data_IF_508338604840
#
_entry.id   IF_508338604840
#
_cell.length_a   1.000
_cell.length_b   1.000
_cell.length_c   1.000
_cell.angle_alpha   90.00
_cell.angle_beta   90.00
_cell.angle_gamma   90.00
#
_symmetry.space_group_name_H-M   'P 1'
#
loop_
_entity.id
_entity.type
_entity.pdbx_description
1 polymer ?
#
# COMPACT_ATOMS: atom_id res chain seq x y z
N UNK A 1 -33.85 23.46 3.10
CA UNK A 1 -33.03 22.17 2.82
C UNK A 1 -33.41 21.30 0.95
N UNK A 2 -32.06 21.09 0.62
CA UNK A 2 -32.93 20.47 -0.37
C UNK A 2 -33.16 18.70 0.21
N UNK A 3 -33.60 17.61 -0.27
CA UNK A 3 -34.04 15.94 0.01
C UNK A 3 -32.68 15.42 0.34
N UNK A 4 -31.71 15.94 -0.38
CA UNK A 4 -30.04 15.34 0.04
C UNK A 4 -29.39 15.61 0.76
N UNK A 5 -29.69 16.51 1.64
CA UNK A 5 -29.36 17.64 2.77
C UNK A 5 -30.05 16.69 3.96
N UNK A 6 -31.47 16.41 3.97
CA UNK A 6 -32.62 16.01 5.12
C UNK A 6 -31.96 14.20 5.10
N UNK A 7 -31.64 13.93 3.92
CA UNK A 7 -31.48 12.28 3.99
C UNK A 7 -30.12 12.38 4.69
N UNK A 8 -29.02 13.10 4.28
CA UNK A 8 -27.41 12.98 4.58
C UNK A 8 -27.99 13.04 6.52
N UNK A 9 -28.38 14.42 6.90
CA UNK A 9 -28.79 15.02 8.17
C UNK A 9 -29.54 13.50 9.14
N UNK A 10 -30.37 12.83 8.74
CA UNK A 10 -30.98 11.72 9.20
C UNK A 10 -29.75 10.51 9.26
N UNK A 11 -29.04 9.83 8.46
CA UNK A 11 -27.83 9.04 8.46
C UNK A 11 -27.00 9.69 9.32
N UNK A 12 -26.28 11.32 9.45
CA UNK A 12 -25.40 11.49 10.26
C UNK A 12 -26.32 11.02 11.93
N UNK A 13 -27.29 12.03 12.17
CA UNK A 13 -28.50 11.66 13.67
C UNK A 13 -27.91 10.34 13.74
N UNK A 14 -28.66 8.98 13.04
CA UNK A 14 -28.78 7.53 13.34
C UNK A 14 -27.08 7.23 13.75
N UNK A 15 -26.38 7.37 12.80
CA UNK A 15 -24.51 6.98 13.12
C UNK A 15 -24.71 7.36 14.70
N UNK A 16 -24.46 8.87 15.10
CA UNK A 16 -24.31 9.64 16.15
C UNK A 16 -25.25 9.09 17.26
N UNK A 17 -26.24 8.53 16.97
CA UNK A 17 -26.97 8.22 18.25
C UNK A 17 -26.66 6.81 19.17
N UNK A 18 -25.96 6.01 18.17
CA UNK A 18 -25.52 4.45 18.53
C UNK A 18 -24.07 4.82 18.63
N UNK A 19 -22.91 5.52 18.19
CA UNK A 19 -21.55 5.28 18.47
C UNK A 19 -20.99 6.76 18.87
N UNK A 20 -21.74 8.18 19.59
CA UNK A 20 -21.49 9.06 20.15
C UNK A 20 -20.18 9.26 18.94
N UNK A 21 -19.96 9.07 18.36
CA UNK A 21 -18.49 9.53 17.30
C UNK A 21 -18.64 11.43 16.74
N UNK A 22 -19.56 11.87 16.80
CA UNK A 22 -19.37 13.27 16.78
C UNK A 22 -18.70 14.08 17.55
N UNK A 23 -18.70 13.65 18.94
CA UNK A 23 -17.56 14.16 19.99
C UNK A 23 -16.48 14.26 19.48
N UNK A 24 -15.73 12.54 19.28
CA UNK A 24 -14.70 12.75 18.81
C UNK A 24 -14.34 12.80 17.29
N UNK A 25 -15.30 12.84 16.13
CA UNK A 25 -14.71 13.50 15.01
C UNK A 25 -14.74 14.87 14.96
N UNK A 26 -15.80 15.89 15.53
CA UNK A 26 -15.73 17.23 16.13
C UNK A 26 -13.52 17.49 16.97
N UNK A 27 -13.42 16.82 17.91
CA UNK A 27 -12.35 17.06 18.31
C UNK A 27 -10.86 16.49 16.98
N UNK A 28 -11.26 15.57 16.50
CA UNK A 28 -9.71 15.56 14.99
C UNK A 28 -10.04 16.05 13.91
N UNK A 29 -10.90 16.85 13.55
CA UNK A 29 -11.38 17.62 12.39
C UNK A 29 -10.61 18.68 13.08
N UNK A 30 -10.71 19.49 13.94
CA UNK A 30 -10.12 20.52 14.59
C UNK A 30 -8.94 20.54 15.40
N UNK A 31 -8.56 19.35 14.63
CA UNK A 31 -6.75 19.20 15.47
C UNK A 31 -5.76 20.31 14.37
N UNK A 32 -5.32 20.98 14.75
CA UNK A 32 -4.34 21.80 14.05
C UNK A 32 -2.69 21.27 13.84
N UNK A 33 -2.74 20.71 12.79
CA UNK A 33 -1.16 20.16 11.98
C UNK A 33 0.14 21.78 11.93
N UNK A 34 1.29 21.45 12.41
CA UNK A 34 2.65 22.04 12.13
C UNK A 34 2.64 21.91 10.06
N UNK A 35 2.72 23.30 9.56
CA UNK A 35 2.72 23.71 8.19
C UNK A 35 4.52 23.32 7.43
N UNK A 36 5.53 22.83 8.45
CA UNK A 36 6.70 23.06 8.16
C UNK A 36 6.72 21.71 7.01
N UNK A 37 7.33 21.82 6.01
CA UNK A 37 7.73 21.05 5.15
C UNK A 37 8.23 19.58 5.57
N UNK A 38 9.27 19.39 6.71
CA UNK A 38 9.84 18.57 7.23
C UNK A 38 9.02 17.61 7.94
N UNK A 39 8.19 17.89 8.72
CA UNK A 39 6.75 17.12 9.20
C UNK A 39 5.90 16.07 7.88
N UNK A 40 6.15 16.10 7.14
CA UNK A 40 5.54 15.62 5.88
C UNK A 40 6.09 14.34 5.21
N UNK A 41 7.55 14.29 6.15
CA UNK A 41 8.36 13.39 5.51
C UNK A 41 8.13 12.01 6.04
N UNK A 42 7.27 12.04 7.28
CA UNK A 42 7.09 10.95 8.08
C UNK A 42 5.74 10.72 6.89
N UNK A 43 4.84 11.25 6.76
CA UNK A 43 3.68 11.09 5.76
C UNK A 43 4.20 10.50 3.90
N UNK A 44 5.23 10.46 3.64
CA UNK A 44 6.13 9.42 2.60
C UNK A 44 6.26 8.15 2.87
N UNK A 45 6.47 8.08 4.34
CA UNK A 45 6.47 6.41 4.53
C UNK A 45 5.46 5.67 4.84
N UNK A 46 4.53 6.55 5.10
CA UNK A 46 3.28 6.01 5.72
C UNK A 46 2.43 5.86 4.39
N UNK A 47 2.27 6.73 3.28
CA UNK A 47 1.74 6.27 1.87
C UNK A 47 2.57 5.64 1.18
N UNK A 48 3.71 5.42 1.30
CA UNK A 48 4.64 4.07 0.71
C UNK A 48 4.38 2.91 1.09
N UNK A 49 3.87 3.08 2.63
CA UNK A 49 3.63 1.45 2.95
C UNK A 49 1.98 1.18 2.45
N UNK A 50 1.22 1.99 2.66
CA UNK A 50 0.09 2.01 2.10
C UNK A 50 -0.16 1.20 0.52
N UNK A 51 0.82 1.54 -0.29
CA UNK A 51 0.86 1.32 -1.67
C UNK A 51 1.77 -0.38 -1.48
N UNK A 52 2.30 -0.59 -0.54
CA UNK A 52 3.18 -1.99 -0.61
C UNK A 52 1.96 -2.24 0.06
N UNK A 53 0.83 -2.49 0.79
CA UNK A 53 -0.21 -3.24 1.21
C UNK A 53 -0.86 -3.44 -0.40
N UNK A 54 -1.27 -2.46 -0.60
CA UNK A 54 -2.25 -2.52 -1.94
C UNK A 54 -1.35 -3.40 -2.98
N UNK A 55 -0.60 -2.67 -3.54
CA UNK A 55 0.65 -3.84 -4.54
C UNK A 55 0.79 -5.29 -4.00
N UNK A 56 1.13 -5.25 -2.65
CA UNK A 56 1.65 -6.64 -1.85
C UNK A 56 0.18 -7.72 -1.68
N UNK A 57 -0.49 -7.37 -1.38
CA UNK A 57 -1.74 -8.36 -1.46
C UNK A 57 -2.52 -8.34 -3.00
N UNK A 58 -1.82 -7.48 -3.94
CA UNK A 58 -2.55 -8.31 -5.37
C UNK A 58 -1.42 -9.16 -5.18
N UNK A 59 0.02 -8.72 -5.45
CA UNK A 59 1.07 -9.46 -5.63
C UNK A 59 0.75 -11.62 -4.73
N UNK A 60 0.02 -11.57 -3.56
CA UNK A 60 -0.24 -12.37 -3.08
C UNK A 60 -0.97 -13.65 -3.65
N UNK A 61 -1.62 -13.30 -4.58
CA UNK A 61 -2.78 -14.22 -5.65
C UNK A 61 -2.32 -14.86 -6.23
N UNK A 62 -1.06 -14.57 -7.07
CA UNK A 62 -0.55 -14.88 -7.94
C UNK A 62 1.02 -16.19 -7.41
N UNK A 63 1.56 -15.35 -6.24
CA UNK A 63 2.71 -15.90 -6.11
C UNK A 63 2.76 -17.40 -5.04
N UNK A 64 3.65 -18.23 -5.55
CA UNK A 64 4.02 -19.63 -4.85
C UNK A 64 4.76 -19.88 -4.10
N UNK A 65 4.99 -19.64 -2.60
CA UNK A 65 6.07 -19.54 -2.25
C UNK A 65 7.28 -20.55 -1.97
N UNK A 66 6.80 -21.88 -2.96
CA UNK A 66 7.37 -23.22 -2.91
C UNK A 66 8.90 -23.43 -2.91
N UNK A 67 9.33 -24.01 -2.77
CA UNK A 67 11.08 -24.59 -3.32
C UNK A 67 10.55 -25.60 -4.40
N UNK A 68 9.83 -26.02 -4.46
CA UNK A 68 9.92 -27.27 -5.90
C UNK A 68 10.17 -27.11 -6.72
N UNK A 69 10.95 -28.03 -7.70
CA UNK A 69 11.60 -28.27 -8.65
C UNK A 69 10.78 -28.12 -9.54
N UNK A 70 10.47 -27.02 -10.80
CA UNK A 70 9.29 -27.65 -11.44
C UNK A 70 10.23 -26.97 -13.01
N UNK A 71 10.05 -27.80 -13.90
CA UNK A 71 10.10 -27.15 -15.30
C UNK A 71 9.37 -25.79 -15.69
N UNK A 72 10.10 -24.87 -16.47
CA UNK A 72 9.58 -23.58 -17.27
C UNK A 72 8.94 -23.64 -18.68
N UNK A 73 7.72 -24.09 -18.45
CA UNK A 73 7.19 -24.42 -20.26
C UNK A 73 6.25 -22.79 -19.98
N UNK A 74 6.68 -21.76 -19.57
CA UNK A 74 5.82 -20.51 -19.72
C UNK A 74 6.34 -19.72 -21.28
N UNK A 75 5.62 -18.13 -21.28
CA UNK A 75 5.86 -17.57 -21.89
C UNK A 75 7.22 -16.82 -22.13
N UNK A 76 8.06 -16.98 -21.41
CA UNK A 76 8.94 -16.39 -21.97
C UNK A 76 10.39 -17.15 -22.41
N UNK A 77 10.47 -17.45 -23.45
CA UNK A 77 10.57 -18.13 -24.83
C UNK A 77 12.40 -18.26 -23.58
N UNK A 78 13.28 -17.77 -23.62
CA UNK A 78 14.92 -18.05 -23.21
C UNK A 78 15.21 -18.63 -21.65
N UNK A 79 14.34 -18.87 -20.98
CA UNK A 79 13.73 -19.88 -20.16
C UNK A 79 13.51 -21.38 -20.33
N UNK A 80 12.75 -21.50 -21.31
CA UNK A 80 12.10 -22.35 -21.68
C UNK A 80 12.70 -24.04 -21.43
N UNK A 81 12.34 -24.91 -20.90
CA UNK A 81 12.56 -26.12 -20.48
C UNK A 81 13.90 -25.79 -19.18
N UNK A 82 14.03 -24.90 -18.46
CA UNK A 82 15.18 -24.92 -17.70
C UNK A 82 14.66 -25.27 -16.39
N UNK A 83 15.45 -26.02 -15.32
CA UNK A 83 14.90 -26.20 -14.02
C UNK A 83 14.58 -24.59 -13.32
N UNK A 84 13.77 -24.62 -12.55
CA UNK A 84 13.73 -23.37 -11.67
C UNK A 84 12.91 -24.12 -10.45
N UNK A 85 12.56 -23.16 -9.13
CA UNK A 85 12.04 -23.19 -8.00
C UNK A 85 10.72 -22.63 -8.68
N UNK A 86 9.62 -23.06 -7.77
CA UNK A 86 7.87 -22.54 -8.37
C UNK A 86 7.81 -21.32 -8.01
N UNK A 87 8.49 -20.74 -6.85
CA UNK A 87 8.79 -19.83 -6.49
C UNK A 87 8.84 -18.35 -7.63
N UNK A 88 10.38 -18.88 -8.24
CA UNK A 88 10.38 -18.22 -9.58
C UNK A 88 9.67 -18.50 -10.67
N UNK A 89 8.96 -19.55 -11.02
CA UNK A 89 8.46 -19.74 -12.01
C UNK A 89 7.06 -19.14 -11.90
N UNK A 90 6.35 -19.07 -10.81
CA UNK A 90 5.05 -17.63 -10.46
C UNK A 90 5.52 -16.35 -10.64
N UNK A 91 7.15 -16.55 -10.03
CA UNK A 91 7.57 -14.59 -10.38
C UNK A 91 7.61 -14.07 -11.74
N UNK A 92 8.25 -15.40 -12.61
CA UNK A 92 7.67 -14.92 -14.19
C UNK A 92 6.52 -15.29 -14.97
N UNK A 93 5.66 -16.01 -14.28
CA UNK A 93 4.63 -15.68 -14.64
C UNK A 93 3.63 -14.84 -13.83
N UNK A 94 3.85 -13.76 -13.16
CA UNK A 94 2.94 -12.76 -12.37
C UNK A 94 3.62 -11.43 -13.71
N UNK A 95 4.83 -11.70 -13.98
CA UNK A 95 5.61 -10.85 -14.70
C UNK A 95 5.46 -10.69 -16.14
N UNK A 96 4.60 -11.88 -17.20
CA UNK A 96 4.34 -12.17 -17.90
C UNK A 96 3.28 -12.42 -18.64
N UNK A 97 2.38 -13.13 -17.94
CA UNK A 97 1.10 -13.24 -18.16
C UNK A 97 0.23 -13.15 -17.54
N UNK A 98 0.43 -12.71 -16.46
CA UNK A 98 -0.80 -11.80 -15.99
C UNK A 98 -0.82 -10.41 -15.96
N UNK A 99 -2.27 -9.76 -16.47
CA UNK A 99 -2.52 -8.56 -16.92
C UNK A 99 -2.01 -7.52 -15.83
N UNK A 100 -1.30 -6.37 -16.17
CA UNK A 100 -0.46 -5.21 -15.66
C UNK A 100 0.22 -6.09 -14.19
N UNK A 101 0.67 -7.36 -14.42
CA UNK A 101 1.29 -8.01 -13.18
C UNK A 101 2.65 -7.99 -13.23
N UNK A 102 3.66 -7.34 -14.34
CA UNK A 102 5.16 -6.78 -13.75
C UNK A 102 4.85 -4.98 -13.44
N UNK A 103 4.10 -4.50 -14.01
CA UNK A 103 3.49 -3.30 -13.35
C UNK A 103 3.36 -3.39 -11.44
N UNK A 104 2.50 -4.07 -11.28
CA UNK A 104 2.60 -4.13 -10.21
C UNK A 104 3.74 -4.42 -9.13
N UNK A 105 4.17 -5.45 -9.33
CA UNK A 105 5.93 -5.94 -9.07
C UNK A 105 7.13 -4.68 -8.75
N UNK A 106 6.47 -4.02 -10.37
CA UNK A 106 7.93 -2.98 -9.96
C UNK A 106 6.86 -1.67 -9.03
N UNK A 107 6.04 -1.50 -9.16
CA UNK A 107 5.05 -0.60 -8.22
C UNK A 107 5.50 -1.31 -6.76
N UNK A 108 5.70 -2.35 -6.38
CA UNK A 108 5.41 -2.78 -4.77
C UNK A 108 7.04 -2.40 -4.93
N UNK A 109 8.24 -2.86 -5.60
CA UNK A 109 9.48 -2.63 -5.63
C UNK A 109 9.86 -1.21 -4.80
N UNK A 110 9.44 -0.60 -6.16
CA UNK A 110 9.68 0.84 -5.49
C UNK A 110 8.83 1.79 -4.42
N UNK A 111 8.23 1.22 -4.17
CA UNK A 111 7.53 1.95 -2.82
C UNK A 111 8.12 0.95 -1.76
N UNK A 112 8.52 -0.15 -1.97
CA UNK A 112 9.88 -0.47 -0.74
C UNK A 112 10.79 -0.08 -0.57
N UNK A 113 11.42 0.50 -1.65
CA UNK A 113 12.57 1.62 -1.75
C UNK A 113 12.12 2.84 -1.09
N UNK A 114 11.05 3.93 -1.58
CA UNK A 114 10.62 4.89 -0.76
C UNK A 114 10.53 4.78 0.61
N UNK A 115 9.64 4.01 0.93
CA UNK A 115 9.63 3.08 1.84
C UNK A 115 10.63 3.69 3.07
N UNK A 116 11.95 2.85 2.72
CA UNK A 116 12.78 2.63 3.55
C UNK A 116 13.76 4.22 3.50
N UNK A 117 13.77 4.29 2.31
CA UNK A 117 14.59 6.25 1.86
C UNK A 117 13.38 7.00 3.22
N UNK A 118 12.67 6.82 3.25
CA UNK A 118 11.68 8.05 4.37
C UNK A 118 11.73 7.55 5.26
N UNK A 119 11.67 6.42 5.29
CA UNK A 119 11.98 5.78 7.23
C UNK A 119 13.08 6.44 7.72
N UNK A 120 14.12 6.42 6.38
CA UNK A 120 15.73 7.10 7.43
C UNK A 120 15.99 8.51 7.14
N UNK A 121 15.22 9.03 6.20
CA UNK A 121 14.89 10.81 6.36
C UNK A 121 14.15 11.30 7.76
N UNK A 122 13.25 10.28 7.85
CA UNK A 122 12.33 10.76 8.69
C UNK A 122 13.44 10.67 10.17
N UNK A 123 14.07 10.26 10.33
CA UNK A 123 14.70 9.44 11.55
C UNK A 123 15.52 10.45 11.86
N UNK A 124 16.38 10.76 11.12
CA UNK A 124 17.46 11.92 10.79
C UNK A 124 16.92 13.01 11.15
N UNK A 125 15.44 13.50 10.57
CA UNK A 125 14.92 14.64 11.37
C UNK A 125 14.70 14.36 12.50
N UNK A 126 13.78 13.63 13.05
CA UNK A 126 13.55 12.99 14.54
C UNK A 126 14.98 13.68 15.49
N UNK A 127 15.86 12.83 14.85
CA UNK A 127 17.23 13.03 15.97
C UNK A 127 17.72 14.21 15.99
N UNK A 128 17.60 14.91 14.56
CA UNK A 128 18.36 16.23 14.39
C UNK A 128 17.36 17.22 14.93
N UNK A 129 16.08 17.48 15.08
CA UNK A 129 15.48 18.58 15.52
C UNK A 129 14.89 18.16 16.85
N UNK A 130 14.93 16.83 17.50
CA UNK A 130 14.92 16.42 19.21
C UNK A 130 13.45 16.47 18.63
N UNK A 131 12.76 16.05 18.13
CA UNK A 131 11.35 16.43 17.86
C UNK A 131 10.43 14.87 18.98
#
# INVERSE_FOLDING_TARGET
MTARERIAGNVANYVDERTGAAAWMKKNLNKVFPDHWSFLLGEIALYSFIILLLSGTFLTFWFDPSQREVVYEGAYQPLSGLKMSAAYASTLHISFEVRGGLLMRQIHHWAALFFMVAIVVHLLRVYFTGA
#
